data_IF_028474454467
#
_entry.id   IF_028474454467
#
_cell.length_a   1.000
_cell.length_b   1.000
_cell.length_c   1.000
_cell.angle_alpha   90.00
_cell.angle_beta   90.00
_cell.angle_gamma   90.00
#
_symmetry.space_group_name_H-M   'P 1'
#
loop_
_entity.id
_entity.type
_entity.pdbx_description
1 polymer ?
#
# COMPACT_ATOMS: atom_id res chain seq x y z
N UNK A 1 -4.32 -6.64 44.44
CA UNK A 1 -4.64 -7.54 42.71
C UNK A 1 -3.58 -6.93 42.31
N UNK A 2 -2.34 -7.53 41.72
CA UNK A 2 -1.15 -7.03 40.85
C UNK A 2 -1.62 -7.32 39.23
N UNK A 3 -1.95 -6.21 38.40
CA UNK A 3 -2.13 -6.56 37.51
C UNK A 3 -1.12 -7.08 36.76
N UNK A 4 -1.38 -7.85 35.94
CA UNK A 4 0.04 -8.64 35.27
C UNK A 4 0.66 -7.83 34.27
N UNK A 5 1.68 -7.45 34.33
CA UNK A 5 2.41 -6.48 33.37
C UNK A 5 2.28 -6.80 31.90
N UNK A 6 1.94 -6.14 30.87
CA UNK A 6 1.76 -6.41 29.63
C UNK A 6 3.12 -6.77 29.20
N UNK A 7 3.35 -7.86 28.33
CA UNK A 7 5.03 -7.79 27.80
C UNK A 7 5.21 -6.56 26.62
N UNK A 8 6.58 -6.54 26.51
CA UNK A 8 6.28 -5.20 25.52
C UNK A 8 6.28 -5.64 24.34
N UNK A 9 5.36 -4.68 23.83
CA UNK A 9 4.81 -5.29 22.25
C UNK A 9 5.77 -4.97 21.39
N UNK A 10 5.77 -6.25 20.45
CA UNK A 10 7.21 -5.93 19.19
C UNK A 10 6.90 -5.03 18.63
N UNK A 11 8.26 -4.15 18.30
CA UNK A 11 7.49 -2.88 17.45
C UNK A 11 7.91 -3.69 15.63
N UNK A 12 6.19 -2.66 15.53
CA UNK A 12 5.85 -3.07 14.41
C UNK A 12 6.77 -3.11 13.26
N UNK A 13 6.70 -3.98 12.18
CA UNK A 13 8.40 -4.54 10.86
C UNK A 13 7.41 -3.77 9.66
N UNK A 14 6.30 -3.54 9.72
CA UNK A 14 5.81 -2.91 8.05
C UNK A 14 5.84 -4.73 7.12
N UNK A 15 6.04 -5.72 7.50
CA UNK A 15 6.08 -6.74 6.29
C UNK A 15 4.89 -7.01 5.60
N UNK A 16 4.14 -7.08 6.59
CA UNK A 16 2.47 -7.65 5.95
C UNK A 16 1.78 -7.00 5.17
N UNK A 17 2.09 -4.99 5.51
CA UNK A 17 1.86 -4.25 4.11
C UNK A 17 2.66 -4.30 3.21
N UNK A 18 3.89 -4.33 3.26
CA UNK A 18 4.01 -4.44 2.25
C UNK A 18 4.77 -5.63 1.00
N UNK A 19 4.50 -6.65 1.49
CA UNK A 19 4.44 -8.21 1.13
C UNK A 19 2.84 -8.15 0.30
N UNK A 20 1.98 -8.03 0.90
CA UNK A 20 0.81 -8.10 0.69
C UNK A 20 0.39 -6.75 -0.80
N UNK A 21 0.92 -5.64 -0.61
CA UNK A 21 1.19 -4.57 -1.93
C UNK A 21 1.44 -5.90 -3.22
N UNK A 22 3.12 -6.35 -2.69
CA UNK A 22 3.75 -6.98 -3.97
C UNK A 22 3.04 -7.93 -4.26
N UNK A 23 2.50 -8.61 -3.78
CA UNK A 23 1.78 -9.99 -4.17
C UNK A 23 0.75 -9.34 -4.81
N UNK A 24 -0.42 -8.56 -4.27
CA UNK A 24 -1.31 -8.07 -5.04
C UNK A 24 -1.12 -7.45 -6.67
N UNK A 25 -0.18 -6.70 -6.83
CA UNK A 25 0.31 -5.82 -7.89
C UNK A 25 1.03 -6.65 -8.92
N UNK A 26 1.82 -7.69 -8.04
CA UNK A 26 2.96 -8.64 -9.19
C UNK A 26 1.94 -9.82 -9.50
N UNK A 27 0.45 -10.07 -9.01
CA UNK A 27 -0.79 -10.95 -9.15
C UNK A 27 -1.39 -10.80 -10.52
N UNK A 28 -1.92 -8.88 -10.83
CA UNK A 28 -2.61 -8.34 -11.41
C UNK A 28 -1.94 -8.00 -12.34
N UNK A 29 -0.59 -7.80 -12.26
CA UNK A 29 0.50 -8.29 -13.37
C UNK A 29 0.86 -8.86 -14.61
N UNK A 30 0.63 -10.04 -13.76
CA UNK A 30 0.88 -12.01 -14.61
C UNK A 30 -0.19 -12.21 -15.19
N UNK A 31 -1.52 -11.87 -14.06
CA UNK A 31 -2.92 -12.26 -14.69
C UNK A 31 -3.27 -11.47 -15.84
N UNK A 32 -3.03 -10.16 -15.77
CA UNK A 32 -3.63 -9.06 -16.75
C UNK A 32 -2.42 -8.85 -18.14
N UNK A 33 -1.17 -9.33 -18.05
CA UNK A 33 -0.40 -9.46 -18.65
C UNK A 33 -0.73 -10.71 -19.77
N UNK A 34 -0.60 -11.75 -19.11
CA UNK A 34 -0.71 -13.39 -19.35
C UNK A 34 -2.47 -13.63 -20.08
N UNK A 35 -2.80 -12.97 -19.39
CA UNK A 35 -4.14 -13.28 -20.04
C UNK A 35 -4.93 -12.05 -20.81
N UNK A 36 -4.16 -10.77 -20.74
CA UNK A 36 -4.41 -10.23 -22.08
C UNK A 36 -4.09 -10.18 -23.59
N UNK A 37 -2.74 -10.89 -22.95
CA UNK A 37 -2.09 -11.33 -24.46
C UNK A 37 -2.63 -12.61 -25.16
N UNK A 38 -2.97 -13.72 -24.24
CA UNK A 38 -3.56 -15.01 -24.40
C UNK A 38 -4.53 -14.61 -24.73
N UNK A 39 -5.79 -14.22 -24.42
CA UNK A 39 -7.21 -12.96 -25.50
C UNK A 39 -6.80 -12.49 -26.74
N UNK A 40 -5.83 -11.55 -26.73
CA UNK A 40 -5.45 -11.07 -27.97
C UNK A 40 -5.25 -11.96 -28.82
N UNK A 41 -4.40 -13.21 -28.62
CA UNK A 41 -3.30 -14.01 -29.48
C UNK A 41 -4.15 -15.80 -29.85
N UNK A 42 -4.92 -15.90 -28.77
CA UNK A 42 -5.28 -16.99 -28.74
C UNK A 42 -6.29 -17.62 -30.17
N UNK A 43 -6.23 -18.38 -30.72
CA UNK A 43 -7.43 -18.69 -31.42
C UNK A 43 -8.49 -18.95 -31.21
N UNK A 44 -9.31 -18.01 -32.26
CA UNK A 44 -10.59 -17.58 -31.76
C UNK A 44 -12.04 -18.98 -31.01
N UNK A 45 -11.61 -20.06 -31.67
CA UNK A 45 -11.76 -21.56 -31.49
C UNK A 45 -12.04 -21.52 -30.15
N UNK A 46 -10.43 -21.36 -29.08
CA UNK A 46 -10.38 -21.38 -27.60
C UNK A 46 -10.83 -20.41 -26.83
N UNK A 47 -11.25 -19.27 -27.37
CA UNK A 47 -12.04 -17.94 -26.66
C UNK A 47 -13.22 -18.39 -26.96
N UNK A 48 -14.10 -18.62 -28.03
CA UNK A 48 -15.50 -19.20 -28.11
C UNK A 48 -15.63 -20.48 -29.08
N UNK A 49 -15.83 -21.85 -28.12
CA UNK A 49 -15.77 -23.03 -28.61
C UNK A 49 -17.12 -23.31 -29.55
N UNK A 50 -17.76 -22.70 -29.68
CA UNK A 50 -19.09 -22.43 -30.32
C UNK A 50 -19.11 -21.82 -31.65
N UNK A 51 -18.65 -20.68 -31.84
CA UNK A 51 -18.94 -19.72 -32.94
C UNK A 51 -17.33 -19.53 -33.55
N UNK A 52 -16.65 -19.48 -32.82
CA UNK A 52 -15.11 -19.42 -33.51
C UNK A 52 -14.84 -18.27 -33.83
N UNK A 53 -15.87 -17.47 -33.79
CA UNK A 53 -15.99 -15.85 -34.50
C UNK A 53 -14.67 -14.76 -32.80
N UNK A 54 -14.52 -13.94 -33.84
CA UNK A 54 -12.93 -13.40 -33.23
C UNK A 54 -13.22 -12.19 -32.18
N UNK A 55 -14.91 -12.42 -31.37
CA UNK A 55 -15.52 -11.86 -30.28
C UNK A 55 -14.36 -12.04 -29.27
N UNK A 56 -14.38 -10.94 -28.57
CA UNK A 56 -13.45 -10.89 -26.90
C UNK A 56 -12.11 -9.98 -27.35
N UNK A 57 -11.48 -9.68 -28.28
CA UNK A 57 -9.94 -9.48 -28.53
C UNK A 57 -9.97 -7.89 -27.83
N UNK A 58 -11.31 -7.11 -27.68
CA UNK A 58 -11.43 -6.02 -27.24
C UNK A 58 -11.08 -5.90 -25.71
N UNK A 59 -11.53 -7.01 -25.07
CA UNK A 59 -11.44 -7.25 -23.85
C UNK A 59 -9.59 -8.00 -22.89
N UNK A 60 -9.10 -8.67 -24.15
CA UNK A 60 -7.78 -8.77 -23.94
C UNK A 60 -6.92 -7.87 -24.60
N UNK A 61 -7.23 -6.70 -24.90
CA UNK A 61 -6.41 -5.23 -24.81
C UNK A 61 -6.83 -4.99 -23.04
N UNK A 62 -7.80 -4.65 -23.06
CA UNK A 62 -8.60 -4.34 -21.67
C UNK A 62 -7.71 -4.81 -20.68
N UNK A 63 -7.94 -6.29 -20.62
CA UNK A 63 -7.06 -6.55 -19.45
C UNK A 63 -5.45 -6.70 -19.67
N UNK A 64 -4.60 -6.25 -20.91
CA UNK A 64 -3.70 -5.99 -21.04
C UNK A 64 -2.89 -4.70 -20.51
N UNK A 65 -3.81 -3.79 -20.85
CA UNK A 65 -3.87 -2.22 -20.20
C UNK A 65 -3.91 -2.27 -18.50
N UNK A 66 -4.81 -2.66 -18.01
CA UNK A 66 -4.47 -3.16 -16.50
C UNK A 66 -3.55 -3.97 -16.21
N UNK A 67 -2.66 -5.20 -16.50
CA UNK A 67 -1.90 -5.55 -16.41
C UNK A 67 -0.50 -4.85 -16.58
N UNK A 68 -0.27 -3.47 -17.99
CA UNK A 68 0.49 -2.56 -17.38
C UNK A 68 0.91 -1.81 -16.25
N UNK A 69 -0.71 -1.29 -16.33
CA UNK A 69 -0.33 -0.66 -14.98
C UNK A 69 -0.27 -1.14 -13.96
N UNK A 70 -0.82 -2.30 -13.71
CA UNK A 70 -0.28 -2.83 -12.15
C UNK A 70 1.45 -3.14 -12.73
N UNK A 71 1.68 -3.00 -13.19
CA UNK A 71 3.79 -3.66 -13.96
C UNK A 71 4.40 -2.54 -13.37
N UNK A 72 3.52 -0.79 -13.72
CA UNK A 72 4.54 0.22 -13.42
C UNK A 72 4.23 0.23 -12.00
N UNK A 73 3.33 -0.19 -11.41
CA UNK A 73 3.09 0.52 -9.81
C UNK A 73 3.75 -0.59 -9.49
N UNK A 74 4.17 -2.31 -9.89
CA UNK A 74 4.86 -3.13 -8.94
C UNK A 74 6.47 -2.41 -9.16
N UNK A 75 6.90 -2.04 -10.12
CA UNK A 75 8.30 -1.59 -9.84
C UNK A 75 8.44 -0.41 -9.22
N UNK A 76 7.70 0.31 -9.16
CA UNK A 76 8.00 1.12 -8.50
C UNK A 76 7.80 1.49 -7.22
N UNK A 77 7.18 0.48 -6.71
CA UNK A 77 7.30 -0.42 -5.47
C UNK A 77 7.86 -0.81 -5.07
N UNK A 78 8.55 -1.57 -5.93
CA UNK A 78 9.63 -2.61 -5.52
C UNK A 78 10.79 -1.52 -5.51
N UNK A 79 11.16 -0.89 -6.29
CA UNK A 79 11.99 -0.19 -6.28
C UNK A 79 12.30 1.24 -5.12
N UNK A 80 11.11 1.86 -4.60
CA UNK A 80 10.88 1.87 -3.30
C UNK A 80 10.93 1.18 -2.23
N UNK A 81 10.55 -0.09 -2.33
CA UNK A 81 11.00 -0.87 -1.27
C UNK A 81 12.38 -1.13 -1.03
N UNK A 82 13.12 -1.33 -2.20
CA UNK A 82 14.77 -1.55 -2.17
C UNK A 82 15.27 -0.46 -2.00
N UNK A 83 14.91 0.81 -1.78
CA UNK A 83 15.97 2.03 -1.38
C UNK A 83 15.51 2.64 -0.09
N UNK A 84 14.29 1.58 0.72
CA UNK A 84 14.13 2.08 2.10
C UNK A 84 15.22 1.06 2.97
N UNK A 85 15.45 1.88 3.96
CA UNK A 85 15.62 0.61 5.38
C UNK A 85 14.49 0.30 5.72
N UNK A 86 15.20 -1.08 7.07
CA UNK A 86 14.18 -1.68 7.55
C UNK A 86 12.87 -0.95 8.23
N UNK A 87 13.70 0.07 8.85
CA UNK A 87 12.47 1.35 9.99
C UNK A 87 11.57 2.29 8.96
N UNK A 88 12.45 2.58 7.92
CA UNK A 88 11.47 4.01 6.79
C UNK A 88 10.57 2.63 6.40
N UNK A 89 10.86 1.55 6.00
CA UNK A 89 9.41 0.11 5.63
C UNK A 89 8.53 0.73 6.50
N UNK A 90 9.05 0.49 7.84
CA UNK A 90 8.05 0.36 8.76
C UNK A 90 7.36 1.18 9.25
N UNK A 91 7.65 2.80 9.67
CA UNK A 91 7.33 4.15 10.02
C UNK A 91 6.20 4.29 8.93
N UNK A 92 6.77 4.09 7.35
CA UNK A 92 6.23 4.12 5.86
C UNK A 92 4.56 3.27 6.63
N UNK A 93 4.79 1.94 6.52
CA UNK A 93 3.78 1.01 6.62
C UNK A 93 2.88 1.55 8.06
N UNK A 94 3.52 1.87 9.06
CA UNK A 94 2.64 2.28 10.34
C UNK A 94 1.92 3.57 10.44
N UNK A 95 2.48 4.59 9.43
CA UNK A 95 1.13 5.47 9.59
C UNK A 95 0.14 5.25 7.47
N UNK A 96 0.42 4.53 7.19
CA UNK A 96 -0.59 4.05 6.02
C UNK A 96 -1.73 3.90 6.75
N UNK A 97 -1.05 2.41 7.91
CA UNK A 97 -2.27 1.83 8.64
C UNK A 97 -2.65 2.61 9.67
N UNK A 98 -2.17 3.42 10.06
CA UNK A 98 -3.01 4.18 11.06
C UNK A 98 -4.08 5.13 10.50
N UNK A 99 -4.15 5.59 9.36
CA UNK A 99 -5.37 6.05 8.78
C UNK A 99 -5.55 5.58 7.80
N UNK A 100 -5.40 3.96 7.42
CA UNK A 100 -6.46 3.56 7.16
C UNK A 100 -8.05 3.24 8.25
N UNK A 101 -7.62 2.95 9.11
CA UNK A 101 -8.61 2.53 10.37
C UNK A 101 -9.95 3.26 10.13
N UNK A 102 -9.65 4.66 9.91
CA UNK A 102 -10.66 5.97 9.69
C UNK A 102 -11.49 5.28 8.52
N UNK A 103 -10.96 4.63 7.60
CA UNK A 103 -11.42 4.51 6.31
C UNK A 103 -12.74 3.58 6.14
N UNK A 104 -13.00 2.52 7.76
CA UNK A 104 -13.54 1.22 6.89
C UNK A 104 -14.96 1.38 7.85
N UNK A 105 -15.86 2.90 7.55
CA UNK A 105 -16.77 3.58 7.54
C UNK A 105 -18.01 2.92 6.82
N UNK A 106 -17.49 2.20 5.72
CA UNK A 106 -18.64 1.77 4.98
C UNK A 106 -19.37 2.05 3.59
N UNK A 107 -18.36 3.02 3.12
CA UNK A 107 -19.01 3.78 1.98
C UNK A 107 -18.61 3.17 0.41
N UNK A 108 -18.89 3.15 -0.39
CA UNK A 108 -18.09 2.71 -1.71
C UNK A 108 -18.15 3.43 -2.89
N UNK A 109 -16.39 3.44 -2.74
CA UNK A 109 -15.79 4.49 -4.10
C UNK A 109 -16.40 5.62 -4.35
N UNK A 110 -16.25 6.74 -3.14
CA UNK A 110 -15.96 7.76 -3.07
C UNK A 110 -14.78 8.78 -3.81
N UNK A 111 -15.02 9.69 -4.54
CA UNK A 111 -14.29 10.59 -5.08
C UNK A 111 -12.86 11.43 -5.03
N UNK A 112 -13.60 11.90 -3.19
CA UNK A 112 -12.62 12.00 -2.40
C UNK A 112 -11.70 11.16 -1.93
N UNK A 113 -11.88 9.75 -1.92
CA UNK A 113 -10.93 8.45 -1.66
C UNK A 113 -9.91 8.84 -2.59
N UNK A 114 -9.75 9.15 -3.39
CA UNK A 114 -8.50 9.23 -3.79
C UNK A 114 -7.65 10.36 -3.33
N UNK A 115 -7.89 11.07 -3.17
CA UNK A 115 -7.37 13.02 -2.55
C UNK A 115 -7.27 12.33 -1.11
N UNK A 116 -7.53 11.40 -0.25
CA UNK A 116 -7.41 11.12 1.02
C UNK A 116 -6.45 9.95 0.78
N UNK A 117 -6.21 9.27 -0.10
CA UNK A 117 -5.38 8.00 -0.66
C UNK A 117 -3.85 9.05 -0.52
N UNK A 118 -3.95 10.20 -1.80
CA UNK A 118 -2.81 10.86 -1.52
C UNK A 118 -2.32 11.70 -0.30
N UNK A 119 -3.26 12.32 0.48
CA UNK A 119 -2.94 12.81 2.16
C UNK A 119 -2.47 11.64 2.35
N UNK A 120 -2.83 10.36 2.50
CA UNK A 120 -2.25 9.20 3.34
C UNK A 120 -0.73 8.70 2.85
N UNK A 121 -0.43 8.84 1.83
CA UNK A 121 0.81 8.52 1.31
C UNK A 121 1.40 9.70 1.46
N UNK A 122 1.11 11.60 1.38
CA UNK A 122 2.00 12.53 1.62
C UNK A 122 2.31 12.14 2.86
N UNK A 123 1.34 11.45 4.19
CA UNK A 123 2.20 11.60 5.38
C UNK A 123 3.18 10.16 5.76
N UNK A 124 2.66 9.53 4.92
CA UNK A 124 3.45 8.13 4.78
C UNK A 124 5.15 8.99 4.57
N UNK A 125 4.93 9.47 3.45
CA UNK A 125 6.58 9.68 2.88
C UNK A 125 7.37 10.76 3.75
N UNK A 126 6.43 11.41 4.39
CA UNK A 126 6.91 12.82 5.65
C UNK A 126 7.53 11.44 6.76
N UNK A 127 6.82 10.50 7.39
CA UNK A 127 6.78 9.75 8.61
C UNK A 127 8.25 9.06 8.02
N UNK A 128 8.58 8.16 7.01
CA UNK A 128 9.34 7.65 6.21
C UNK A 128 10.82 8.33 6.28
N UNK A 129 10.53 10.10 6.04
CA UNK A 129 11.75 10.91 5.73
C UNK A 129 11.93 11.48 7.15
N UNK A 130 11.63 11.16 8.77
CA UNK A 130 11.25 11.68 10.19
C UNK A 130 10.89 13.08 9.98
N UNK A 131 10.12 13.72 9.19
CA UNK A 131 9.45 15.04 8.73
C UNK A 131 8.30 14.79 9.86
N UNK A 132 7.58 13.98 10.18
CA UNK A 132 6.93 14.13 11.11
C UNK A 132 6.85 15.16 12.70
N UNK A 133 6.39 15.65 13.28
CA UNK A 133 6.25 16.57 14.83
C UNK A 133 5.90 15.30 15.76
N UNK A 134 6.68 15.57 16.96
CA UNK A 134 6.10 14.46 17.86
C UNK A 134 4.17 14.64 18.21
N UNK A 135 3.75 15.77 17.98
CA UNK A 135 2.25 16.17 18.17
C UNK A 135 1.84 14.87 16.83
N UNK A 136 2.64 15.32 15.69
CA UNK A 136 1.92 14.30 14.65
C UNK A 136 1.68 12.48 14.62
N UNK A 137 3.07 12.45 15.55
CA UNK A 137 3.07 10.94 15.74
C UNK A 137 2.11 10.83 16.70
N UNK A 138 2.22 11.30 17.85
CA UNK A 138 0.99 11.46 18.87
C UNK A 138 -0.29 11.08 18.31
N UNK A 139 -1.01 11.92 17.26
CA UNK A 139 -2.22 11.74 17.14
C UNK A 139 -2.01 11.17 16.34
N UNK A 140 -1.45 10.74 15.44
CA UNK A 140 -1.62 8.98 14.27
C UNK A 140 -1.67 7.81 15.06
N UNK A 141 -1.04 7.95 16.46
CA UNK A 141 -1.08 6.97 17.14
C UNK A 141 -2.14 6.54 18.35
N UNK A 142 -2.77 7.93 18.22
CA UNK A 142 -4.37 7.68 18.85
C UNK A 142 -5.38 6.95 17.97
N UNK A 143 -5.43 6.75 16.86
CA UNK A 143 -6.04 6.41 15.64
C UNK A 143 -6.03 4.73 16.21
N UNK A 144 -4.40 4.13 16.37
CA UNK A 144 -4.83 2.81 16.28
C UNK A 144 -3.43 2.74 17.59
N UNK A 145 -4.14 2.28 18.89
CA UNK A 145 -3.18 2.79 20.10
C UNK A 145 -2.45 1.52 20.42
N UNK A 146 -3.01 0.27 19.74
CA UNK A 146 -2.88 -1.53 19.73
C UNK A 146 -1.93 -1.21 18.88
N UNK A 147 -0.61 -0.42 17.85
CA UNK A 147 -0.30 -0.73 17.09
C UNK A 147 1.25 0.44 17.23
N UNK A 148 2.17 -0.11 18.21
CA UNK A 148 3.17 1.24 18.62
C UNK A 148 4.10 1.73 17.37
N UNK A 149 4.23 3.12 17.48
CA UNK A 149 5.14 3.78 16.34
C UNK A 149 6.36 2.97 16.42
N UNK A 150 7.14 2.50 15.18
CA UNK A 150 8.30 1.68 15.41
C UNK A 150 9.24 2.24 15.17
N UNK A 151 9.64 3.78 14.92
CA UNK A 151 10.74 4.53 14.82
C UNK A 151 11.30 5.05 16.10
N UNK A 152 11.99 5.82 15.85
CA UNK A 152 12.95 6.67 17.19
C UNK A 152 12.21 8.09 16.86
N UNK A 153 11.71 8.71 17.73
CA UNK A 153 10.46 9.84 18.47
C UNK A 153 11.73 11.00 17.85
N UNK A 154 11.40 11.87 17.34
CA UNK A 154 12.07 13.08 17.01
C UNK A 154 12.36 13.30 18.32
N UNK A 155 13.81 14.20 18.51
CA UNK A 155 14.14 14.90 19.29
C UNK A 155 13.29 16.29 19.44
N UNK A 156 12.70 16.60 21.23
CA UNK A 156 12.45 18.27 21.28
C UNK A 156 13.03 18.86 20.04
N UNK A 157 12.38 20.20 19.22
CA UNK A 157 13.32 20.93 19.09
C UNK A 157 14.27 21.60 20.13
N UNK A 158 15.48 21.80 20.13
CA UNK A 158 16.02 22.43 20.89
C UNK A 158 15.75 24.12 21.07
N UNK A 159 15.29 24.27 22.01
CA UNK A 159 15.21 25.99 22.32
C UNK A 159 16.10 26.59 22.28
N UNK A 160 16.58 27.38 20.77
CA UNK A 160 17.57 28.40 20.51
C UNK A 160 16.99 29.62 21.25
N UNK A 161 18.18 29.32 22.72
CA UNK A 161 18.14 30.66 23.63
C UNK A 161 19.03 31.72 22.42
N UNK A 162 18.15 32.25 22.28
CA UNK A 162 18.14 33.50 21.43
C UNK A 162 18.35 34.77 22.58
#
# INVERSE_FOLDING_TARGET
>A
MTSPASKPKSPYKGTGYWVSQLLISGFFLLAGTAGGLFILFAPDCWLNTRTCAPEGRGEGVMLLLVGIVFGIMFFAMLRAWRRMSKEQRAVYAWAIMQQHATRTDGHPVNPRAVVDDLAIMGVAARAKRGDLSVAEIRRLQELRPDVPYPGSLPLPPTRRED
#
